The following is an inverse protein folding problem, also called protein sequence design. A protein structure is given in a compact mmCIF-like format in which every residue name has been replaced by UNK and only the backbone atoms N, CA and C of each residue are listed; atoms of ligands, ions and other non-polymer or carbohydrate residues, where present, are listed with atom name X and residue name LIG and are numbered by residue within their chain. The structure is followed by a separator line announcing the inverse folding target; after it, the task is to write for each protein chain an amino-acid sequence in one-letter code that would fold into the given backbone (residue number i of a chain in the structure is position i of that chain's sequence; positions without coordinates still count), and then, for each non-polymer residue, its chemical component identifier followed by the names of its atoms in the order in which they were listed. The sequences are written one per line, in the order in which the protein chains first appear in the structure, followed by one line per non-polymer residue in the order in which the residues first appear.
data_IF_965285014670
#
_entry.id   IF_965285014670
#
_cell.length_a   1.000
_cell.length_b   1.000
_cell.length_c   1.000
_cell.angle_alpha   90.00
_cell.angle_beta   90.00
_cell.angle_gamma   90.00
#
_symmetry.space_group_name_H-M   'P 1'
#
loop_
_entity.id
_entity.type
_entity.pdbx_description
1 polymer ?
#
# COMPACT_ATOMS: atom_id res chain seq x y z
N UNK A 1 27.29 9.03 -19.20
CA UNK A 1 26.86 8.15 -18.26
C UNK A 1 28.31 6.79 -18.75
N UNK A 2 28.97 6.93 -17.45
CA UNK A 2 29.89 5.94 -17.78
C UNK A 2 28.82 4.56 -18.21
N UNK A 3 29.30 3.02 -19.02
CA UNK A 3 28.92 2.01 -19.22
C UNK A 3 28.33 0.99 -18.09
N UNK A 4 29.67 1.10 -16.84
CA UNK A 4 29.54 0.23 -16.18
C UNK A 4 28.04 0.85 -15.15
N UNK A 5 27.66 2.59 -15.13
CA UNK A 5 26.75 3.08 -14.19
C UNK A 5 25.57 2.97 -15.28
N UNK A 6 25.85 2.83 -16.39
CA UNK A 6 24.53 2.65 -17.35
C UNK A 6 23.98 0.72 -16.89
N UNK A 7 24.60 0.02 -16.75
CA UNK A 7 24.50 -1.30 -16.67
C UNK A 7 24.36 -1.69 -15.01
N UNK A 8 24.67 -0.83 -14.14
CA UNK A 8 23.96 -1.05 -13.00
C UNK A 8 22.57 -0.54 -12.80
N UNK A 9 22.62 0.68 -13.26
CA UNK A 9 21.23 1.34 -12.98
C UNK A 9 19.67 0.82 -13.93
N UNK A 10 20.15 0.08 -15.39
CA UNK A 10 19.52 -0.99 -15.49
C UNK A 10 19.12 -1.85 -14.88
N UNK A 11 19.84 -2.47 -14.21
CA UNK A 11 19.81 -3.80 -13.01
C UNK A 11 18.71 -3.49 -11.90
N UNK A 12 18.86 -1.91 -11.25
CA UNK A 12 18.19 -1.60 -10.48
C UNK A 12 16.62 -1.55 -11.28
N UNK A 13 16.58 -0.67 -12.47
CA UNK A 13 15.18 -0.85 -13.27
C UNK A 13 14.43 -2.07 -12.79
N UNK A 14 15.59 -3.10 -13.33
CA UNK A 14 14.89 -4.65 -13.60
C UNK A 14 14.16 -4.95 -12.33
N UNK A 15 15.34 -4.98 -11.51
CA UNK A 15 14.79 -5.17 -9.74
C UNK A 15 13.46 -4.33 -9.54
N UNK A 16 13.02 -3.34 -9.80
CA UNK A 16 11.75 -2.58 -9.50
C UNK A 16 10.68 -2.95 -10.42
N UNK A 17 10.89 -3.01 -11.56
CA UNK A 17 10.48 -3.63 -12.14
C UNK A 17 9.30 -4.95 -11.54
N UNK A 18 10.31 -5.82 -11.54
CA UNK A 18 9.97 -7.16 -10.74
C UNK A 18 9.38 -6.85 -9.73
N UNK A 19 9.69 -5.97 -8.75
CA UNK A 19 8.86 -5.89 -7.09
C UNK A 19 7.50 -5.06 -7.95
N UNK A 20 7.56 -4.68 -8.85
CA UNK A 20 5.67 -3.73 -9.57
C UNK A 20 5.23 -4.44 -9.59
N UNK A 21 5.71 -6.05 -10.36
CA UNK A 21 4.52 -6.59 -10.97
C UNK A 21 4.07 -7.75 -9.74
N UNK A 22 5.17 -8.08 -9.10
CA UNK A 22 4.76 -7.83 -7.34
C UNK A 22 3.65 -7.83 -6.75
N UNK A 23 3.84 -6.40 -7.00
CA UNK A 23 2.78 -5.42 -5.63
C UNK A 23 1.15 -5.31 -6.36
N UNK A 24 1.20 -5.77 -8.42
CA UNK A 24 0.12 -5.63 -8.94
C UNK A 24 -0.59 -7.05 -8.98
N UNK A 25 -0.11 -8.05 -8.72
CA UNK A 25 -0.62 -9.47 -8.36
C UNK A 25 -1.03 -9.43 -6.94
N UNK A 26 -0.25 -8.60 -6.13
CA UNK A 26 -0.44 -8.74 -4.39
C UNK A 26 -1.80 -7.75 -4.38
N UNK A 27 -2.23 -6.69 -5.01
CA UNK A 27 -3.29 -5.47 -5.34
C UNK A 27 -4.42 -6.39 -6.01
N UNK A 28 -4.22 -7.63 -7.07
CA UNK A 28 -5.41 -7.85 -7.20
C UNK A 28 -6.07 -9.00 -6.07
N UNK A 29 -5.28 -9.67 -5.49
CA UNK A 29 -5.31 -10.89 -4.23
C UNK A 29 -6.16 -10.10 -3.22
N UNK A 30 -5.53 -8.70 -3.30
CA UNK A 30 -6.10 -7.98 -1.91
C UNK A 30 -7.78 -7.24 -2.48
N UNK A 31 -7.72 -6.91 -3.98
CA UNK A 31 -9.17 -6.53 -4.30
C UNK A 31 -9.77 -7.83 -3.98
N UNK A 32 -9.71 -9.03 -4.79
CA UNK A 32 -10.83 -9.85 -4.19
C UNK A 32 -11.06 -10.32 -2.77
N UNK A 33 -10.34 -10.16 -1.91
CA UNK A 33 -10.24 -10.27 -0.24
C UNK A 33 -10.94 -9.05 -0.19
N UNK A 34 -11.31 -7.71 -0.69
CA UNK A 34 -12.09 -6.75 0.18
C UNK A 34 -13.51 -6.90 -0.29
N UNK A 35 -13.57 -7.53 -2.03
CA UNK A 35 -14.96 -7.50 -2.31
C UNK A 35 -15.22 -8.33 -1.56
N UNK A 36 -14.74 -10.02 -1.24
CA UNK A 36 -15.12 -10.72 -0.47
C UNK A 36 -15.49 -10.62 1.23
N UNK A 37 -15.13 -9.62 1.35
CA UNK A 37 -14.84 -9.19 3.25
C UNK A 37 -16.66 -8.44 3.01
N UNK A 38 -17.48 -9.33 3.33
CA UNK A 38 -18.93 -9.14 3.99
C UNK A 38 -19.13 -8.37 5.28
N UNK A 39 -18.01 -8.77 5.80
CA UNK A 39 -17.77 -8.04 7.36
C UNK A 39 -17.61 -6.47 7.30
N UNK A 40 -17.30 -6.02 6.26
CA UNK A 40 -17.02 -4.73 6.05
C UNK A 40 -18.27 -3.64 5.19
N UNK A 41 -18.66 -2.57 5.72
CA UNK A 41 -19.91 -1.97 5.43
C UNK A 41 -19.37 -0.88 4.03
N UNK A 42 -20.29 -1.42 3.30
CA UNK A 42 -20.34 -1.54 1.78
C UNK A 42 -19.85 0.02 1.12
N UNK A 43 -19.35 1.29 1.90
CA UNK A 43 -19.00 2.21 1.17
C UNK A 43 -17.53 2.56 1.52
N UNK A 44 -17.11 1.68 2.91
CA UNK A 44 -15.29 1.23 3.01
C UNK A 44 -14.71 1.13 2.16
N UNK A 45 -15.50 -0.30 1.69
CA UNK A 45 -15.19 -1.27 0.77
C UNK A 45 -15.19 -0.83 -0.87
N UNK A 46 -16.02 -0.37 -1.35
CA UNK A 46 -16.17 0.63 -2.06
C UNK A 46 -14.97 1.61 -2.51
N UNK A 47 -15.03 2.33 -1.10
CA UNK A 47 -13.70 3.40 -0.99
C UNK A 47 -12.11 2.61 -1.39
N UNK A 48 -12.26 1.43 -0.48
CA UNK A 48 -11.00 0.86 -0.38
C UNK A 48 -10.72 -0.02 -2.00
N UNK A 49 -11.78 -0.62 -2.65
CA UNK A 49 -11.72 -0.88 -3.75
C UNK A 49 -11.62 0.07 -5.49
N UNK A 50 -12.05 1.29 -5.01
CA UNK A 50 -11.83 2.54 -5.75
C UNK A 50 -9.92 2.93 -5.58
N UNK A 51 -9.10 2.87 -4.30
CA UNK A 51 -8.23 3.30 -4.02
C UNK A 51 -7.16 2.75 -4.53
N UNK A 52 -7.45 1.11 -4.45
CA UNK A 52 -6.68 -0.31 -4.55
C UNK A 52 -6.76 0.15 -6.44
N UNK A 53 -7.54 0.70 -6.80
CA UNK A 53 -7.84 0.90 -8.71
C UNK A 53 -7.12 1.64 -9.00
N UNK A 54 -7.34 2.37 -8.29
CA UNK A 54 -6.46 4.44 -8.78
C UNK A 54 -4.80 3.60 -8.51
N UNK A 55 -4.48 3.18 -7.28
CA UNK A 55 -2.73 2.59 -7.33
C UNK A 55 -2.46 1.94 -8.23
N UNK A 56 -2.85 0.72 -8.84
CA UNK A 56 -2.64 -0.65 -9.59
C UNK A 56 -3.13 0.10 -10.80
N UNK A 57 -3.58 0.98 -11.26
CA UNK A 57 -3.59 1.90 -12.61
C UNK A 57 -1.88 2.79 -12.54
N UNK A 58 -1.88 3.53 -11.74
CA UNK A 58 -0.99 4.02 -11.52
C UNK A 58 0.69 3.67 -11.35
N UNK A 59 0.49 2.33 -10.88
CA UNK A 59 1.95 1.80 -10.43
C UNK A 59 1.98 0.86 -12.35
N UNK A 60 1.11 0.43 -12.47
CA UNK A 60 1.30 -0.02 -13.89
C UNK A 60 1.68 0.53 -14.85
N UNK A 61 1.16 1.79 -15.46
CA UNK A 61 1.44 2.95 -15.82
C UNK A 61 3.47 3.14 -15.87
N UNK A 62 4.11 3.13 -14.58
CA UNK A 62 4.82 3.56 -14.29
C UNK A 62 5.94 2.37 -14.63
N UNK A 63 5.33 1.31 -14.15
CA UNK A 63 5.86 0.10 -13.99
C UNK A 63 6.61 -0.04 -15.90
N UNK A 64 4.97 -0.25 -16.70
CA UNK A 64 5.04 -0.16 -18.27
C UNK A 64 6.44 0.62 -18.96
N UNK A 65 5.67 1.96 -18.48
CA UNK A 65 6.92 3.25 -18.98
C UNK A 65 8.28 2.70 -18.70
N UNK A 66 8.67 2.33 -17.80
CA UNK A 66 10.24 1.84 -17.28
C UNK A 66 10.53 0.49 -17.94
N UNK A 67 9.48 -0.32 -18.45
CA UNK A 67 10.03 -1.49 -18.69
C UNK A 67 10.47 -0.73 -19.99
N UNK A 68 9.15 -0.61 -20.97
CA UNK A 68 9.87 -0.04 -22.09
C UNK A 68 10.90 1.11 -22.45
N UNK A 69 11.77 2.07 -21.02
CA UNK A 69 12.44 2.91 -21.27
C UNK A 69 13.99 1.82 -21.03
N UNK A 70 13.94 0.72 -20.24
CA UNK A 70 14.72 -0.37 -20.13
C UNK A 70 15.14 -0.97 -21.69
N UNK A 71 13.63 -1.21 -22.55
CA UNK A 71 13.89 -2.13 -23.82
C UNK A 71 14.44 -1.15 -24.80
N UNK A 72 14.50 -0.17 -24.46
CA UNK A 72 14.59 1.12 -25.68
C UNK A 72 16.46 1.46 -25.36
N UNK A 73 17.39 0.88 -24.24
CA UNK A 73 18.17 1.22 -23.93
C UNK A 73 18.81 2.62 -23.82
N UNK A 74 18.23 3.58 -24.69
CA UNK A 74 18.32 5.16 -24.30
C UNK A 74 19.47 5.44 -22.90
N UNK A 75 18.50 5.02 -21.80
CA UNK A 75 19.00 5.40 -20.56
C UNK A 75 18.80 6.52 -19.95
N UNK A 76 18.29 7.57 -20.68
CA UNK A 76 18.35 9.57 -20.49
C UNK A 76 17.44 9.82 -18.98
N UNK A 77 16.28 8.62 -19.50
CA UNK A 77 14.65 8.84 -18.51
C UNK A 77 14.86 7.78 -17.21
N UNK A 78 15.68 6.68 -17.20
CA UNK A 78 15.70 5.71 -16.26
C UNK A 78 15.59 5.68 -15.01
N UNK A 79 16.52 6.64 -14.65
CA UNK A 79 16.70 7.53 -13.05
C UNK A 79 15.47 7.77 -12.95
N UNK A 80 14.90 8.85 -13.49
CA UNK A 80 13.11 9.61 -13.42
C UNK A 80 12.49 8.39 -13.28
N UNK A 81 12.35 7.59 -14.27
CA UNK A 81 11.23 6.44 -14.22
C UNK A 81 11.15 5.46 -12.96
N UNK A 82 12.55 5.59 -12.73
CA UNK A 82 12.83 4.48 -11.37
C UNK A 82 12.37 5.19 -10.24
N UNK A 83 12.49 6.53 -10.02
CA UNK A 83 12.56 7.39 -8.41
C UNK A 83 10.64 7.47 -9.29
N UNK A 84 9.94 7.17 -10.15
CA UNK A 84 8.53 7.35 -10.10
C UNK A 84 8.07 5.99 -9.83
N UNK A 85 8.49 4.54 -10.25
CA UNK A 85 7.89 3.57 -9.77
C UNK A 85 8.33 3.23 -8.45
N UNK A 86 9.20 4.06 -7.89
CA UNK A 86 9.57 3.67 -6.49
C UNK A 86 8.51 4.51 -5.47
N UNK A 87 8.27 5.80 -5.66
CA UNK A 87 7.41 6.27 -5.39
C UNK A 87 5.70 5.72 -5.48
N UNK A 88 5.54 5.19 -6.27
CA UNK A 88 4.25 4.50 -6.47
C UNK A 88 4.34 3.62 -5.98
N UNK A 89 5.32 2.37 -5.59
CA UNK A 89 5.42 1.46 -4.91
C UNK A 89 5.35 1.75 -3.38
N UNK A 90 5.65 2.87 -3.03
CA UNK A 90 5.69 3.19 -1.95
C UNK A 90 4.28 3.81 -1.52
N UNK A 91 3.39 4.36 -2.18
CA UNK A 91 1.69 5.13 -2.19
C UNK A 91 1.17 3.95 -2.19
N UNK A 92 1.25 2.58 -2.81
CA UNK A 92 0.67 1.31 -2.89
C UNK A 92 0.73 0.71 -1.62
N UNK A 93 1.95 0.48 -0.93
CA UNK A 93 2.26 -0.02 0.10
C UNK A 93 1.63 0.34 1.39
N UNK A 94 1.64 1.94 1.50
CA UNK A 94 1.36 2.84 2.59
C UNK A 94 0.19 2.71 2.49
N UNK A 95 -0.86 3.03 1.61
CA UNK A 95 -2.47 3.16 1.14
C UNK A 95 -2.96 1.39 1.99
N UNK A 96 -2.32 0.30 1.29
CA UNK A 96 -2.71 -0.56 1.61
C UNK A 96 -2.43 -1.10 3.31
N UNK A 97 -1.54 -1.14 3.72
CA UNK A 97 -1.49 -1.05 4.92
C UNK A 97 -2.22 -0.36 5.74
N UNK A 98 -2.54 1.13 5.69
CA UNK A 98 -3.66 1.94 5.92
C UNK A 98 -4.81 1.12 6.21
N UNK A 99 -5.41 0.59 4.73
CA UNK A 99 -6.64 -0.21 4.56
C UNK A 99 -6.53 -1.42 5.66
N UNK A 100 -5.73 -2.22 5.68
CA UNK A 100 -5.10 -3.25 6.64
C UNK A 100 -5.75 -2.86 8.12
N UNK A 101 -5.14 -1.61 8.37
CA UNK A 101 -4.91 -1.34 9.84
C UNK A 101 -6.16 -0.58 10.31
N UNK A 102 -7.08 -0.23 8.89
CA UNK A 102 -8.89 0.22 9.87
C UNK A 102 -9.59 -0.87 9.27
N UNK A 103 -9.44 -2.20 8.85
CA UNK A 103 -10.19 -3.35 8.53
C UNK A 103 -9.91 -3.98 10.24
N UNK A 104 -8.80 -3.83 10.65
CA UNK A 104 -8.46 -4.66 11.51
C UNK A 104 -8.90 -3.80 13.04
N UNK A 105 -8.78 -2.06 12.59
CA UNK A 105 -9.16 -1.55 14.09
C UNK A 105 -10.75 -1.64 14.38
N UNK A 106 -11.35 -1.96 13.41
CA UNK A 106 -13.20 -1.99 13.43
C UNK A 106 -13.76 -3.03 13.98
N UNK A 107 -12.68 -4.28 14.12
CA UNK A 107 -12.66 -5.27 14.69
C UNK A 107 -12.43 -5.53 15.88
N UNK A 108 -11.89 -4.35 16.47
CA UNK A 108 -11.43 -4.78 17.93
C UNK A 108 -12.26 -3.16 18.54
N UNK A 109 -12.89 -2.34 17.44
CA UNK A 109 -13.36 -1.08 18.50
C UNK A 109 -14.98 -1.90 18.75
N UNK A 110 -15.34 -2.71 19.01
CA UNK A 110 -16.31 -3.95 19.96
C UNK A 110 -16.04 -4.55 21.20
N UNK A 111 -15.07 -4.55 21.59
CA UNK A 111 -14.28 -4.96 22.84
C UNK A 111 -13.84 -4.25 23.85
N UNK A 112 -13.49 -2.39 24.10
CA UNK A 112 -13.36 -1.47 24.70
C UNK A 112 -14.27 -0.52 25.19
N UNK A 113 -15.21 -1.10 25.11
CA UNK A 113 -16.55 -0.05 26.15
C UNK A 113 -16.96 -1.40 27.26
N UNK A 114 -16.06 -1.82 27.68
CA UNK A 114 -16.25 -2.45 29.31
C UNK A 114 -15.22 -1.62 30.32
N UNK A 115 -16.35 -0.81 30.57
CA UNK A 115 -16.25 0.05 32.02
C UNK A 115 -15.06 -0.27 32.99
N UNK A 116 -14.66 0.68 33.29
CA UNK A 116 -13.49 0.93 34.32
C UNK A 116 -13.91 2.57 34.51
N UNK A 117 -14.89 3.09 34.80
CA UNK A 117 -15.04 4.30 35.88
C UNK A 117 -14.77 4.16 37.56
N UNK A 118 -13.38 4.46 37.78
CA UNK A 118 -13.05 4.54 39.45
C UNK A 118 -14.05 5.00 40.03
N UNK A 119 -14.98 4.69 40.39
CA UNK A 119 -15.77 4.72 41.28
C UNK A 119 -15.11 3.89 42.42
N UNK A 120 -14.55 4.50 43.59
CA UNK A 120 -13.35 3.74 44.62
C UNK A 120 -12.64 4.32 45.34
N UNK A 121 -13.50 5.64 46.08
CA UNK A 121 -12.65 6.08 47.16
C UNK A 121 -13.74 6.86 47.70
N UNK A 122 -14.42 6.32 48.71
CA UNK A 122 -15.64 6.33 49.60
C UNK A 122 -15.04 5.56 50.80
N UNK A 123 -13.97 5.81 51.14
CA UNK A 123 -14.10 5.26 52.46
C UNK A 123 -14.14 6.29 53.65
N UNK A 124 -15.18 5.82 54.66
CA UNK A 124 -15.62 6.52 55.60
C UNK A 124 -15.45 6.15 57.12
N UNK A 125 -15.45 8.02 57.19
CA UNK A 125 -15.95 7.96 58.69
C UNK A 125 -14.76 8.41 60.08
N UNK A 126 -14.98 8.58 60.95
CA UNK A 126 -14.51 9.09 62.06
C UNK A 126 -14.75 8.14 62.81
N UNK A 127 -13.61 8.48 64.18
CA UNK A 127 -14.23 9.32 65.29
C UNK A 127 -13.87 10.73 65.99
#
# INVERSE_FOLDING_TARGET
MDKKKKTALTNQCKNKIALASTKLEESSVLQEEIAGAKDMSQPIREGFLTDLKNHKESLQQARDKLQAEVDKGSGDRLQELLDEVTQKITNYVQSTNAMKKMSAARLHCSSTWSSSIPWGDIASREP
#
